data_IF_829902895868
#
_entry.id   IF_829902895868
#
_cell.length_a   1.000
_cell.length_b   1.000
_cell.length_c   1.000
_cell.angle_alpha   90.00
_cell.angle_beta   90.00
_cell.angle_gamma   90.00
#
_symmetry.space_group_name_H-M   'P 1'
#
loop_
_entity.id
_entity.type
_entity.pdbx_description
1 polymer ?
#
# COMPACT_ATOMS: atom_id res chain seq x y z
N UNK A 1 -39.20 -44.22 81.02
CA UNK A 1 -38.16 -43.30 80.94
C UNK A 1 -38.28 -43.33 79.35
N UNK A 2 -39.14 -41.90 78.56
CA UNK A 2 -39.22 -42.19 77.30
C UNK A 2 -38.32 -41.38 76.89
N UNK A 3 -38.42 -41.62 75.45
CA UNK A 3 -37.26 -40.91 74.51
C UNK A 3 -38.26 -40.54 73.25
N UNK A 4 -38.45 -39.18 72.70
CA UNK A 4 -39.05 -38.87 71.57
C UNK A 4 -38.61 -39.18 70.29
N UNK A 5 -38.95 -39.99 69.50
CA UNK A 5 -39.13 -39.49 68.47
C UNK A 5 -38.43 -38.79 67.36
N UNK A 6 -37.02 -39.12 66.97
CA UNK A 6 -36.54 -38.90 65.86
C UNK A 6 -37.58 -38.94 64.45
N UNK A 7 -38.05 -38.00 64.07
CA UNK A 7 -39.12 -38.13 63.08
C UNK A 7 -37.70 -37.72 61.37
N UNK A 8 -37.39 -38.36 60.35
CA UNK A 8 -37.08 -38.15 59.12
C UNK A 8 -37.91 -38.45 58.61
N UNK A 9 -38.54 -37.30 58.19
CA UNK A 9 -38.64 -37.02 56.64
C UNK A 9 -38.39 -36.59 56.26
N UNK A 10 -37.75 -36.98 54.79
CA UNK A 10 -37.16 -37.37 53.87
C UNK A 10 -38.02 -37.47 52.73
N UNK A 11 -39.18 -36.09 52.08
CA UNK A 11 -40.58 -36.25 51.51
C UNK A 11 -39.31 -36.48 50.14
N UNK A 12 -39.40 -38.02 49.60
CA UNK A 12 -39.02 -38.11 48.46
C UNK A 12 -39.58 -36.92 47.21
N UNK A 13 -40.44 -36.82 47.40
CA UNK A 13 -41.32 -35.70 46.24
C UNK A 13 -40.70 -34.34 46.19
N UNK A 14 -40.83 -33.96 47.84
CA UNK A 14 -39.83 -32.96 47.61
C UNK A 14 -38.67 -32.68 47.17
N UNK A 15 -37.74 -33.64 47.83
CA UNK A 15 -36.55 -34.12 47.28
C UNK A 15 -36.49 -33.92 45.98
N UNK A 16 -37.14 -34.25 45.19
CA UNK A 16 -37.11 -34.40 43.44
C UNK A 16 -37.33 -33.21 43.00
N UNK A 17 -38.44 -32.24 43.66
CA UNK A 17 -38.51 -31.21 43.55
C UNK A 17 -37.44 -30.19 43.38
N UNK A 18 -36.92 -30.06 44.25
CA UNK A 18 -35.27 -29.30 44.47
C UNK A 18 -34.67 -29.61 43.94
N UNK A 19 -34.20 -31.54 43.31
CA UNK A 19 -33.06 -31.53 42.64
C UNK A 19 -33.79 -30.91 41.13
N UNK A 20 -34.83 -30.74 40.30
CA UNK A 20 -35.56 -30.52 39.41
C UNK A 20 -35.21 -29.28 39.13
N UNK A 21 -35.35 -28.46 40.22
CA UNK A 21 -35.20 -26.75 40.06
C UNK A 21 -33.44 -26.37 40.23
N UNK A 22 -32.43 -27.07 40.91
CA UNK A 22 -31.78 -26.94 40.94
C UNK A 22 -31.00 -27.20 39.17
N UNK A 23 -31.58 -28.67 38.70
CA UNK A 23 -30.96 -28.95 37.53
C UNK A 23 -31.23 -27.86 36.16
N UNK A 24 -32.62 -27.09 36.30
CA UNK A 24 -32.79 -26.25 35.54
C UNK A 24 -32.01 -25.37 36.03
N UNK A 25 -32.34 -24.66 37.31
CA UNK A 25 -31.52 -23.16 37.54
C UNK A 25 -29.41 -23.68 37.00
N UNK A 26 -29.30 -24.15 36.83
CA UNK A 26 -27.78 -24.66 36.64
C UNK A 26 -27.78 -24.93 35.19
N UNK A 27 -29.00 -25.58 34.84
CA UNK A 27 -28.99 -24.82 32.66
C UNK A 27 -29.12 -23.64 32.61
N UNK A 28 -30.42 -22.93 32.94
CA UNK A 28 -30.03 -21.66 32.72
C UNK A 28 -28.90 -20.52 32.86
N UNK A 29 -28.30 -20.92 34.36
CA UNK A 29 -26.58 -20.36 34.61
C UNK A 29 -26.15 -20.93 33.25
N UNK A 30 -25.76 -21.56 32.81
CA UNK A 30 -24.84 -22.30 32.09
C UNK A 30 -25.33 -21.86 30.54
N UNK A 31 -26.64 -21.98 30.17
CA UNK A 31 -27.10 -20.73 29.17
C UNK A 31 -26.69 -19.33 29.18
N UNK A 32 -26.94 -18.95 29.99
CA UNK A 32 -26.64 -17.18 30.23
C UNK A 32 -25.07 -16.60 30.51
N UNK A 33 -24.48 -18.03 30.72
CA UNK A 33 -22.78 -17.70 30.70
C UNK A 33 -22.71 -18.18 29.09
N UNK A 34 -23.12 -18.81 28.75
CA UNK A 34 -22.76 -19.46 27.39
C UNK A 34 -23.36 -18.36 26.50
N UNK A 35 -24.47 -17.49 26.23
CA UNK A 35 -25.16 -16.25 26.13
C UNK A 35 -24.24 -15.57 26.32
N UNK A 36 -23.72 -14.88 27.40
CA UNK A 36 -22.74 -13.43 27.79
C UNK A 36 -21.12 -14.00 27.33
N UNK A 37 -20.93 -15.14 27.29
CA UNK A 37 -19.82 -14.99 26.51
C UNK A 37 -19.25 -15.50 25.15
N UNK A 38 -20.57 -15.37 24.26
CA UNK A 38 -20.42 -15.15 22.90
C UNK A 38 -21.69 -14.18 22.51
N UNK A 39 -20.92 -13.05 22.88
CA UNK A 39 -21.07 -11.71 22.23
C UNK A 39 -19.98 -11.67 21.33
N UNK A 40 -20.19 -12.48 20.05
CA UNK A 40 -19.82 -11.78 18.46
C UNK A 40 -20.19 -10.42 18.59
N UNK A 41 -19.04 -9.30 19.21
CA UNK A 41 -19.41 -8.42 18.69
C UNK A 41 -19.33 -8.12 16.83
N UNK A 42 -19.69 -7.73 15.78
CA UNK A 42 -19.21 -7.39 14.63
C UNK A 42 -18.17 -6.94 14.37
N UNK A 43 -17.37 -7.61 14.57
CA UNK A 43 -16.02 -7.26 13.38
C UNK A 43 -16.33 -6.31 12.24
N UNK A 44 -17.07 -5.00 12.36
CA UNK A 44 -17.39 -4.25 11.09
C UNK A 44 -15.94 -3.81 11.04
N UNK A 45 -15.02 -4.75 9.79
CA UNK A 45 -14.31 -4.06 9.34
C UNK A 45 -14.91 -2.60 8.51
N UNK A 46 -14.49 -1.41 9.46
CA UNK A 46 -15.29 -0.16 8.57
C UNK A 46 -13.93 -0.41 7.16
N UNK A 47 -14.28 -0.97 6.24
CA UNK A 47 -13.57 -0.32 4.98
C UNK A 47 -13.65 0.32 5.02
N UNK A 48 -12.32 1.52 5.96
CA UNK A 48 -12.36 2.86 5.03
C UNK A 48 -12.79 3.26 3.67
N UNK A 49 -14.26 3.61 3.45
CA UNK A 49 -14.47 4.21 2.22
C UNK A 49 -13.45 5.91 2.19
N UNK A 50 -12.30 5.89 2.67
CA UNK A 50 -11.41 6.66 2.29
C UNK A 50 -11.25 6.78 1.15
N UNK A 51 -12.10 8.18 0.52
CA UNK A 51 -11.80 8.71 -0.94
C UNK A 51 -10.60 8.43 -1.36
N UNK A 52 -9.98 7.77 -2.26
CA UNK A 52 -8.85 7.75 -2.97
C UNK A 52 -8.12 9.15 -3.12
N UNK A 53 -7.40 9.54 -2.13
CA UNK A 53 -6.53 10.62 -2.11
C UNK A 53 -5.88 10.83 -3.48
N UNK A 54 -5.66 12.25 -3.89
CA UNK A 54 -5.01 12.48 -4.82
C UNK A 54 -3.48 11.96 -4.84
N UNK A 55 -3.02 11.64 -5.84
CA UNK A 55 -1.36 11.56 -5.85
C UNK A 55 -0.65 13.14 -5.80
N UNK A 56 0.47 12.82 -4.69
CA UNK A 56 1.49 13.70 -4.14
C UNK A 56 3.08 13.70 -4.60
N UNK A 57 3.78 14.50 -4.78
CA UNK A 57 4.91 14.75 -4.89
C UNK A 57 5.29 14.17 -6.51
N UNK A 58 4.16 14.95 -7.33
CA UNK A 58 4.04 14.58 -9.15
C UNK A 58 5.53 15.25 -9.46
N UNK A 59 6.32 15.11 -10.29
CA UNK A 59 7.39 15.32 -11.03
C UNK A 59 7.21 15.24 -12.06
N UNK A 60 7.40 16.27 -13.56
CA UNK A 60 8.03 16.18 -14.81
C UNK A 60 9.13 16.08 -15.05
N UNK A 61 9.59 15.52 -16.10
CA UNK A 61 11.42 15.99 -16.62
C UNK A 61 11.88 17.19 -17.06
N UNK A 62 12.63 17.68 -17.09
CA UNK A 62 13.01 19.24 -17.84
C UNK A 62 14.11 19.10 -18.39
N UNK A 63 13.82 18.72 -19.75
CA UNK A 63 14.74 18.57 -21.19
C UNK A 63 15.54 17.32 -20.93
N UNK A 64 15.67 16.55 -20.08
CA UNK A 64 16.16 14.94 -19.67
C UNK A 64 15.67 14.16 -20.77
N UNK A 65 15.11 13.63 -21.64
CA UNK A 65 14.82 13.11 -23.00
C UNK A 65 14.19 13.90 -24.26
N UNK A 66 15.00 13.32 -25.20
CA UNK A 66 14.78 13.96 -26.76
C UNK A 66 13.50 13.27 -27.13
N UNK A 67 12.92 12.42 -26.41
CA UNK A 67 12.02 11.79 -27.20
C UNK A 67 10.70 11.93 -26.54
N UNK A 68 10.89 12.14 -25.02
CA UNK A 68 9.53 11.76 -23.95
C UNK A 68 9.66 13.24 -23.13
N UNK A 69 9.02 13.32 -22.63
CA UNK A 69 8.75 13.89 -20.95
C UNK A 69 7.99 12.83 -19.84
N UNK A 70 8.93 12.39 -18.82
CA UNK A 70 9.06 11.63 -17.94
C UNK A 70 8.21 12.22 -16.72
N UNK A 71 7.77 11.29 -16.40
CA UNK A 71 6.69 12.11 -15.29
C UNK A 71 6.63 10.80 -13.78
N UNK A 72 7.25 10.87 -12.76
CA UNK A 72 6.37 10.46 -11.56
C UNK A 72 6.48 10.69 -10.47
N UNK A 73 5.54 9.76 -9.57
CA UNK A 73 4.78 10.65 -8.64
C UNK A 73 4.83 9.20 -7.40
N UNK A 74 3.98 10.04 -5.96
CA UNK A 74 4.01 8.96 -4.99
C UNK A 74 3.09 8.04 -5.10
N UNK A 75 3.05 6.88 -4.85
CA UNK A 75 1.93 5.55 -4.85
C UNK A 75 0.76 5.58 -3.66
N UNK A 76 -0.48 5.96 -4.28
CA UNK A 76 -1.05 5.99 -3.60
C UNK A 76 -2.06 4.86 -2.76
N UNK A 77 -2.14 4.69 -1.58
CA UNK A 77 -2.63 3.21 -1.12
C UNK A 77 -3.80 3.02 -1.53
N UNK A 78 -4.48 2.11 -2.42
CA UNK A 78 -5.73 1.56 -2.65
C UNK A 78 -5.67 2.11 -4.24
N UNK A 79 -4.88 2.64 -4.58
CA UNK A 79 -5.11 3.21 -6.06
C UNK A 79 -4.07 1.99 -7.11
N UNK A 80 -5.57 1.53 -7.99
CA UNK A 80 -4.58 0.37 -8.87
C UNK A 80 -4.35 0.45 -10.42
N UNK A 81 -4.60 2.14 -10.59
CA UNK A 81 -4.37 2.60 -11.77
C UNK A 81 -4.10 4.09 -11.48
N UNK A 82 -3.58 4.77 -12.33
CA UNK A 82 -3.20 5.99 -12.52
C UNK A 82 -3.28 6.39 -14.05
N UNK A 83 -4.40 7.83 -14.04
CA UNK A 83 -4.02 8.85 -15.23
C UNK A 83 -3.70 10.33 -15.44
N UNK A 84 -2.82 10.53 -16.45
CA UNK A 84 -1.89 11.50 -16.26
C UNK A 84 -2.72 12.37 -17.34
N UNK A 85 -2.90 13.73 -17.03
CA UNK A 85 -3.25 14.86 -17.50
C UNK A 85 -1.90 16.16 -18.17
N UNK A 86 -2.55 16.62 -19.17
CA UNK A 86 -1.84 17.50 -19.21
C UNK A 86 -2.32 18.81 -20.00
N UNK A 87 -1.49 19.72 -19.57
CA UNK A 87 -2.05 21.21 -20.54
C UNK A 87 -0.74 22.15 -20.53
N UNK A 88 -1.08 23.16 -21.36
CA UNK A 88 0.10 24.34 -21.47
C UNK A 88 -0.21 25.48 -20.73
N UNK A 89 -1.56 25.30 -20.11
CA UNK A 89 -1.46 26.33 -18.93
C UNK A 89 -2.00 25.28 -17.33
N UNK A 90 -2.11 26.06 -16.25
CA UNK A 90 -1.79 25.59 -15.43
C UNK A 90 -2.90 25.68 -14.57
N UNK A 91 -3.87 24.63 -15.84
CA UNK A 91 -5.28 24.99 -15.08
C UNK A 91 -5.92 23.45 -15.18
N UNK A 92 -5.78 22.84 -14.37
CA UNK A 92 -6.30 21.22 -14.47
C UNK A 92 -7.75 21.20 -15.34
N UNK A 93 -9.22 22.13 -15.24
CA UNK A 93 -10.15 21.83 -15.26
C UNK A 93 -10.01 22.01 -17.09
N UNK A 94 -9.22 22.20 -17.29
CA UNK A 94 -8.89 22.39 -19.00
C UNK A 94 -7.71 21.20 -19.85
N UNK A 95 -7.41 20.40 -18.75
CA UNK A 95 -6.46 19.45 -18.82
C UNK A 95 -6.99 18.51 -19.73
N UNK A 96 -6.17 17.78 -20.51
CA UNK A 96 -6.52 16.78 -21.20
C UNK A 96 -5.73 15.61 -21.07
N UNK A 97 -6.46 14.58 -20.81
CA UNK A 97 -5.19 13.20 -21.04
C UNK A 97 -4.83 12.62 -21.75
N UNK A 98 -3.58 12.57 -21.65
CA UNK A 98 -2.43 11.89 -22.24
C UNK A 98 -1.87 10.31 -21.81
N UNK A 99 -2.38 9.66 -21.02
CA UNK A 99 -2.36 8.39 -20.93
C UNK A 99 -3.00 7.78 -19.13
N UNK A 100 -2.96 6.07 -19.46
CA UNK A 100 -2.59 5.50 -18.19
C UNK A 100 -1.55 5.42 -17.43
N UNK A 101 -0.92 4.48 -16.52
CA UNK A 101 -0.35 4.19 -15.60
C UNK A 101 -0.56 3.21 -14.80
N UNK A 102 -0.01 1.74 -14.96
CA UNK A 102 -0.53 1.12 -13.43
C UNK A 102 1.19 1.14 -12.20
N UNK A 103 1.52 1.69 -13.01
CA UNK A 103 3.06 2.32 -11.70
C UNK A 103 2.77 3.67 -11.29
N UNK A 104 4.49 4.19 -10.46
CA UNK A 104 4.22 5.09 -10.30
C UNK A 104 4.94 6.51 -11.28
N UNK A 105 5.08 5.81 -12.62
CA UNK A 105 6.01 6.21 -13.83
C UNK A 105 4.95 6.09 -15.22
N UNK A 106 5.24 7.77 -15.99
CA UNK A 106 5.00 7.48 -17.16
C UNK A 106 5.45 7.95 -18.17
N UNK A 107 5.70 7.86 -19.16
CA UNK A 107 6.18 8.54 -20.30
C UNK A 107 5.45 9.33 -21.22
N UNK A 108 5.51 10.74 -21.70
CA UNK A 108 4.37 11.08 -22.91
C UNK A 108 5.43 11.58 -23.81
N UNK A 109 5.59 10.26 -24.93
CA UNK A 109 6.38 10.70 -26.18
C UNK A 109 5.31 11.55 -26.87
N UNK A 110 4.08 11.93 -26.84
CA UNK A 110 3.46 12.94 -27.81
C UNK A 110 3.64 14.75 -27.18
N UNK A 111 4.90 14.51 -26.49
CA UNK A 111 5.09 16.04 -25.52
C UNK A 111 5.95 16.66 -27.09
N UNK A 112 5.73 17.99 -27.31
CA UNK A 112 6.45 18.85 -28.26
C UNK A 112 7.03 19.35 -28.16
N UNK A 113 8.91 19.05 -28.47
CA UNK A 113 9.93 19.29 -27.65
C UNK A 113 9.93 20.47 -27.96
N UNK A 114 10.96 21.11 -26.61
CA UNK A 114 10.84 22.25 -26.05
C UNK A 114 9.29 23.18 -25.79
N UNK A 115 8.52 22.68 -25.86
CA UNK A 115 7.16 23.23 -25.40
C UNK A 115 7.10 22.82 -23.73
N UNK A 116 6.64 24.05 -22.74
CA UNK A 116 6.27 23.75 -21.48
C UNK A 116 5.09 23.22 -21.49
N UNK A 117 4.23 22.47 -20.83
CA UNK A 117 3.16 21.85 -20.50
C UNK A 117 3.44 21.16 -18.44
N UNK A 118 2.19 21.63 -18.27
CA UNK A 118 1.74 21.12 -16.70
C UNK A 118 1.21 19.88 -16.73
N UNK A 119 1.69 19.22 -15.90
CA UNK A 119 1.45 17.81 -15.52
C UNK A 119 0.36 17.66 -14.59
N UNK A 120 -0.82 16.80 -14.63
CA UNK A 120 -1.44 16.38 -13.10
C UNK A 120 -1.71 14.76 -13.48
N UNK A 121 -1.67 14.32 -11.87
CA UNK A 121 -2.10 13.13 -11.77
C UNK A 121 -3.29 12.62 -10.86
N UNK A 122 -3.96 11.78 -11.22
CA UNK A 122 -5.44 11.11 -10.26
C UNK A 122 -4.99 9.97 -10.01
N UNK A 123 -5.47 9.02 -9.01
CA UNK A 123 -5.33 7.55 -9.14
C UNK A 123 -7.12 6.94 -8.87
N UNK A 124 -7.24 5.85 -9.69
CA UNK A 124 -8.31 5.07 -9.44
C UNK A 124 -8.24 3.89 -9.20
N UNK A 125 -9.56 3.17 -8.79
CA UNK A 125 -9.54 1.94 -7.88
C UNK A 125 -10.72 1.36 -8.66
N UNK A 126 -10.96 0.86 -9.61
CA UNK A 126 -12.13 0.46 -10.64
C UNK A 126 -13.39 0.67 -10.01
N UNK A 127 -13.97 1.59 -9.36
CA UNK A 127 -15.16 1.94 -8.78
C UNK A 127 -14.76 3.29 -7.76
N UNK A 128 -13.39 3.98 -7.66
CA UNK A 128 -13.69 5.52 -7.29
C UNK A 128 -12.21 6.12 -7.57
N UNK A 129 -12.06 7.09 -8.10
CA UNK A 129 -11.37 8.03 -8.53
C UNK A 129 -11.14 9.16 -7.86
N UNK A 130 -9.58 9.38 -7.52
CA UNK A 130 -9.12 11.02 -7.10
C UNK A 130 -9.46 11.95 -7.22
N UNK A 131 -9.24 13.43 -6.88
CA UNK A 131 -9.43 14.36 -7.43
C UNK A 131 -7.75 14.07 -8.36
N UNK A 132 -7.44 15.93 -9.09
CA UNK A 132 -6.02 15.79 -9.58
C UNK A 132 -5.29 15.87 -8.61
N UNK A 133 -4.14 15.53 -8.48
CA UNK A 133 -3.07 16.14 -7.68
C UNK A 133 -2.39 17.83 -7.67
N UNK A 134 -1.64 18.27 -7.51
CA UNK A 134 -0.88 19.32 -7.24
C UNK A 134 -0.36 19.05 -8.77
N UNK A 135 -0.28 20.27 -9.97
CA UNK A 135 0.64 20.31 -10.94
C UNK A 135 2.01 20.22 -10.80
N UNK A 136 3.11 19.91 -11.72
CA UNK A 136 4.19 20.14 -11.76
C UNK A 136 4.45 19.94 -13.51
N UNK A 137 5.51 21.51 -13.82
CA UNK A 137 5.88 21.70 -14.83
C UNK A 137 6.76 20.43 -15.65
N UNK A 138 6.67 20.27 -17.03
CA UNK A 138 7.86 19.44 -17.52
C UNK A 138 7.90 20.35 -19.26
N UNK A 139 9.14 19.35 -19.81
CA UNK A 139 9.57 20.40 -21.31
C UNK A 139 10.44 18.81 -21.85
N UNK A 140 10.19 18.70 -22.77
CA UNK A 140 10.75 17.69 -23.74
C UNK A 140 12.27 18.48 -24.25
N UNK A 141 13.38 17.70 -24.60
CA UNK A 141 14.75 18.60 -24.80
C UNK A 141 14.02 18.23 -26.72
N UNK A 142 14.92 19.54 -26.98
CA UNK A 142 14.69 20.33 -28.52
C UNK A 142 15.99 19.73 -29.51
N UNK A 143 17.33 19.22 -28.68
CA UNK A 143 18.48 18.45 -28.71
C UNK A 143 18.58 17.01 -27.70
N UNK A 144 19.85 16.86 -28.19
CA UNK A 144 20.62 15.88 -27.04
C UNK A 144 20.88 16.54 -26.15
N UNK A 145 20.80 17.01 -24.90
CA UNK A 145 21.68 17.83 -24.10
C UNK A 145 23.06 16.80 -23.88
N UNK A 146 23.90 18.45 -24.78
CA UNK A 146 25.33 17.77 -25.01
C UNK A 146 26.19 17.66 -23.81
N UNK A 147 26.94 16.69 -23.64
CA UNK A 147 27.03 15.64 -22.82
C UNK A 147 27.50 16.49 -21.24
N UNK A 148 26.23 16.36 -20.85
CA UNK A 148 25.79 17.08 -19.23
C UNK A 148 26.52 15.81 -18.53
N UNK A 149 27.78 16.10 -18.03
CA UNK A 149 28.01 15.39 -16.67
C UNK A 149 27.50 14.89 -16.06
N UNK A 150 26.06 14.99 -16.16
CA UNK A 150 24.70 14.30 -15.48
C UNK A 150 24.26 13.32 -16.55
N UNK A 151 24.64 12.21 -16.18
CA UNK A 151 23.81 11.08 -17.56
C UNK A 151 22.72 11.27 -17.58
N UNK A 152 21.96 11.54 -18.60
CA UNK A 152 20.15 11.08 -18.93
C UNK A 152 19.75 10.16 -17.66
N UNK A 153 18.68 10.35 -17.17
CA UNK A 153 18.05 8.98 -16.45
C UNK A 153 17.88 7.92 -17.37
N UNK A 154 18.46 6.60 -17.21
CA UNK A 154 17.95 5.49 -17.88
C UNK A 154 16.85 5.30 -18.13
N UNK A 155 16.27 4.96 -19.70
CA UNK A 155 15.29 4.33 -19.77
C UNK A 155 14.54 3.48 -18.71
N UNK A 156 13.42 2.85 -18.36
CA UNK A 156 13.00 2.18 -17.96
C UNK A 156 13.74 0.65 -18.24
N UNK A 157 13.57 -0.67 -17.95
CA UNK A 157 13.94 -1.69 -18.27
C UNK A 157 12.30 -2.10 -19.19
N UNK A 158 12.56 -2.99 -19.97
CA UNK A 158 11.26 -3.32 -21.02
C UNK A 158 10.48 -4.62 -20.12
N UNK A 159 9.04 -3.92 -20.04
CA UNK A 159 8.19 -4.98 -19.18
C UNK A 159 7.61 -6.15 -19.64
N UNK A 160 8.71 -7.39 -19.03
CA UNK A 160 8.60 -8.73 -19.44
C UNK A 160 7.33 -8.97 -20.08
N UNK A 161 7.00 -9.36 -21.03
CA UNK A 161 5.57 -10.25 -21.87
C UNK A 161 4.63 -11.48 -20.63
N UNK A 162 5.23 -12.33 -19.91
CA UNK A 162 5.08 -13.09 -19.26
C UNK A 162 4.29 -12.22 -17.37
N UNK A 163 4.65 -11.21 -17.43
CA UNK A 163 5.00 -10.70 -15.72
C UNK A 163 4.91 -9.10 -16.45
N UNK A 164 3.44 -8.36 -16.30
CA UNK A 164 3.38 -7.11 -16.61
C UNK A 164 2.94 -6.47 -15.12
N UNK A 165 4.10 -5.47 -15.30
CA UNK A 165 4.41 -4.13 -14.27
C UNK A 165 2.85 -4.10 -14.25
N UNK A 166 2.23 -4.22 -12.43
CA UNK A 166 0.91 -3.51 -12.26
C UNK A 166 1.64 -3.14 -10.88
N UNK A 167 0.15 -1.77 -10.42
CA UNK A 167 0.52 -1.15 -9.15
C UNK A 167 0.68 -2.11 -8.34
N UNK A 168 0.17 -3.28 -8.00
CA UNK A 168 -0.01 -4.02 -6.76
C UNK A 168 1.35 -4.69 -6.90
N UNK A 169 2.08 -5.17 -8.02
CA UNK A 169 2.94 -5.67 -8.62
C UNK A 169 4.33 -5.36 -7.92
N UNK A 170 4.35 -3.84 -7.99
CA UNK A 170 5.56 -2.90 -8.04
C UNK A 170 5.14 -2.48 -6.08
N UNK A 171 4.47 -2.46 -5.78
CA UNK A 171 4.13 -1.88 -4.33
C UNK A 171 4.53 -3.04 -3.44
N UNK A 172 4.15 -4.14 -3.55
CA UNK A 172 4.43 -5.66 -3.34
C UNK A 172 5.99 -5.90 -3.15
N UNK A 173 6.72 -5.40 -4.72
CA UNK A 173 7.86 -5.93 -4.78
C UNK A 173 8.61 -4.56 -4.18
N UNK A 174 8.09 -3.31 -3.81
CA UNK A 174 8.96 -2.60 -3.04
C UNK A 174 9.32 -3.20 -1.48
N UNK A 175 8.07 -3.50 -1.23
CA UNK A 175 7.61 -3.71 0.31
C UNK A 175 8.70 -5.19 0.61
N UNK A 176 9.13 -6.09 -0.63
CA UNK A 176 9.61 -6.97 -0.51
C UNK A 176 11.46 -6.69 -0.26
N UNK A 177 11.54 -6.06 -1.25
CA UNK A 177 12.85 -5.39 -1.22
C UNK A 177 13.78 -4.91 -0.21
N UNK A 178 12.61 -4.38 1.02
CA UNK A 178 12.96 -4.10 2.07
C UNK A 178 12.66 -4.98 3.63
N UNK A 179 12.18 -6.09 2.78
CA UNK A 179 11.66 -6.97 4.07
C UNK A 179 12.44 -7.63 4.73
N UNK A 180 13.07 -7.88 5.56
CA UNK A 180 14.54 -8.60 5.96
C UNK A 180 14.23 -10.46 5.98
N UNK A 181 12.81 -10.60 6.36
CA UNK A 181 12.66 -12.12 6.05
C UNK A 181 12.87 -12.70 4.74
N UNK A 182 13.16 -11.85 3.80
CA UNK A 182 13.51 -12.36 2.11
C UNK A 182 15.01 -13.21 2.47
N UNK A 183 15.56 -12.93 4.03
CA UNK A 183 16.74 -13.28 4.05
C UNK A 183 17.46 -14.60 5.21
N UNK A 184 17.75 -15.58 4.54
CA UNK A 184 18.26 -16.71 5.10
C UNK A 184 18.30 -16.33 6.71
N UNK A 185 18.68 -15.34 7.12
CA UNK A 185 18.89 -15.21 8.83
C UNK A 185 17.69 -13.97 9.50
N UNK A 186 17.12 -13.78 8.49
CA UNK A 186 15.77 -12.64 8.81
C UNK A 186 16.24 -11.11 8.95
N UNK A 187 18.06 -10.66 9.39
CA UNK A 187 18.29 -9.56 9.76
C UNK A 187 18.78 -8.55 8.35
N UNK A 188 18.69 -9.09 7.15
CA UNK A 188 19.52 -8.14 6.14
C UNK A 188 18.10 -8.08 5.19
N UNK A 189 17.75 -6.79 4.28
CA UNK A 189 17.01 -7.13 3.32
C UNK A 189 17.75 -6.98 2.03
N UNK A 190 17.29 -7.08 0.39
CA UNK A 190 17.56 -6.37 -0.52
C UNK A 190 18.14 -4.63 -0.33
N UNK A 191 17.69 -4.11 -0.02
CA UNK A 191 17.86 -2.44 0.43
C UNK A 191 18.46 -2.56 1.34
N UNK A 192 18.81 -2.71 2.44
CA UNK A 192 20.05 -2.54 3.23
C UNK A 192 21.61 -2.40 2.59
N UNK A 193 21.59 -3.37 1.24
CA UNK A 193 22.77 -2.90 0.50
C UNK A 193 22.92 -2.10 -0.51
N UNK A 194 21.87 -1.96 -1.32
CA UNK A 194 21.45 -1.63 -2.28
C UNK A 194 20.45 -0.42 -2.33
N UNK A 195 20.95 0.62 -1.73
CA UNK A 195 20.42 1.77 -0.92
C UNK A 195 19.95 2.76 -2.77
N UNK A 196 18.90 3.28 -3.21
CA UNK A 196 18.26 4.17 -3.77
C UNK A 196 19.15 5.30 -4.01
N UNK A 197 19.53 6.23 -2.65
CA UNK A 197 20.05 7.01 -2.44
C UNK A 197 21.54 7.27 -2.99
N UNK A 198 22.20 6.12 -3.39
CA UNK A 198 23.34 5.84 -3.91
C UNK A 198 23.00 4.95 -5.30
N UNK A 199 22.36 4.97 -6.34
CA UNK A 199 21.85 4.32 -7.24
C UNK A 199 21.81 3.24 -7.31
N UNK A 200 21.50 2.33 -5.64
CA UNK A 200 21.91 0.97 -5.95
C UNK A 200 22.84 0.27 -5.59
N UNK A 201 24.01 1.07 -5.41
CA UNK A 201 25.42 0.42 -4.95
C UNK A 201 25.53 0.54 -3.15
N UNK A 202 26.43 -0.19 -3.19
CA UNK A 202 26.66 -0.19 -1.38
C UNK A 202 27.29 0.63 -0.81
N UNK A 203 26.75 1.35 0.06
CA UNK A 203 27.64 2.86 0.18
C UNK A 203 28.81 2.23 1.09
N UNK A 204 28.65 1.10 1.78
CA UNK A 204 30.18 0.57 2.55
C UNK A 204 31.22 0.30 1.61
N UNK A 205 30.97 0.17 0.17
CA UNK A 205 31.64 0.07 -0.47
C UNK A 205 33.08 1.01 -0.62
N UNK A 206 32.30 2.26 -0.48
CA UNK A 206 33.21 3.41 -1.14
C UNK A 206 34.30 3.57 -0.19
N UNK A 207 34.23 3.05 1.38
CA UNK A 207 35.83 3.56 1.97
C UNK A 207 36.22 2.35 2.32
N UNK A 208 36.42 1.28 1.32
CA UNK A 208 37.19 0.11 1.35
C UNK A 208 38.09 -0.46 0.06
N UNK A 209 37.99 0.60 -0.70
CA UNK A 209 39.27 0.56 -2.07
C UNK A 209 40.61 0.49 -1.51
N UNK A 210 40.89 1.23 -0.58
CA UNK A 210 42.24 1.63 0.48
C UNK A 210 42.90 0.50 1.11
N UNK A 211 42.13 -0.38 1.75
CA UNK A 211 42.56 -1.35 2.76
C UNK A 211 42.16 -2.93 2.21
N UNK A 212 42.66 -3.26 1.58
CA UNK A 212 42.79 -4.64 1.27
C UNK A 212 44.75 -5.17 1.76
N UNK A 213 44.62 -6.00 1.99
CA UNK A 213 45.95 -6.76 2.33
C UNK A 213 46.69 -6.26 3.76
N UNK A 214 46.01 -7.02 4.92
CA UNK A 214 47.24 -8.19 5.36
C UNK A 214 46.26 -9.00 6.23
#
# INVERSE_FOLDING_TARGET
MASPYFVKLEDPFLMNRIKLFAVFAFACLAVFFFASRYSISPVSGQGVSGTLQPPTGVSASDGDYTTKVGINWDTMRGATLYRIYRNTADNPGSATEVGTSASNLFFDPTAVAGQQYFYWVRAENGGTVSNLSASDQGTRATAPNAPSIFYSPLEPPPVPAGNPITATKASLGKALFWDEQMSSTKTVSCGTCHRPATGGSDPRTVIGSNMARN
#
